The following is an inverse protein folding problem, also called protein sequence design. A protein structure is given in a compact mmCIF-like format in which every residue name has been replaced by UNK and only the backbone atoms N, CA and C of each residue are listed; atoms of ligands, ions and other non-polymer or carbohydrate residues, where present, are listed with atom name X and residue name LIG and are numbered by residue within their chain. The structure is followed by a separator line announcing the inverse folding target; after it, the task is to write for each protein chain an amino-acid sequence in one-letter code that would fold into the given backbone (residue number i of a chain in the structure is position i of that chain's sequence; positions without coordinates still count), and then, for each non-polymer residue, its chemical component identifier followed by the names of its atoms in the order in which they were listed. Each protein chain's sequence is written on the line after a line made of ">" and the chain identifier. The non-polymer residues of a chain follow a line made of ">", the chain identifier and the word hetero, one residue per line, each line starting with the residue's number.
data_IF_457684294811
#
_entry.id   IF_457684294811
#
_cell.length_a   1.000
_cell.length_b   1.000
_cell.length_c   1.000
_cell.angle_alpha   90.00
_cell.angle_beta   90.00
_cell.angle_gamma   90.00
#
_symmetry.space_group_name_H-M   'P 1'
#
loop_
_entity.id
_entity.type
_entity.pdbx_description
1 polymer ?
#
# COMPACT_ATOMS: atom_id res chain seq x y z
N UNK A 1 -5.00 5.20 -13.49
CA UNK A 1 -4.67 4.40 -12.17
C UNK A 1 -6.05 4.92 -11.36
N UNK A 2 -6.73 3.58 -10.67
CA UNK A 2 -7.76 3.67 -9.79
C UNK A 2 -7.25 3.29 -8.47
N UNK A 3 -7.87 3.85 -7.54
CA UNK A 3 -7.30 3.27 -6.35
C UNK A 3 -7.85 2.25 -6.01
N UNK A 4 -8.74 1.74 -6.29
CA UNK A 4 -8.97 0.30 -6.36
C UNK A 4 -7.89 -0.94 -7.12
N UNK A 5 -7.40 -0.38 -8.29
CA UNK A 5 -6.06 -0.94 -9.18
C UNK A 5 -4.71 -0.84 -8.22
N UNK A 6 -4.62 0.43 -7.58
CA UNK A 6 -3.44 0.43 -7.30
C UNK A 6 -3.50 -0.26 -5.38
N UNK A 7 -4.56 -0.41 -4.85
CA UNK A 7 -4.47 -1.54 -3.59
C UNK A 7 -4.52 -3.02 -4.31
N UNK A 8 -5.08 -3.16 -5.69
CA UNK A 8 -4.85 -4.58 -6.27
C UNK A 8 -3.39 -4.86 -6.37
N UNK A 9 -2.40 -4.44 -6.94
CA UNK A 9 -1.06 -3.78 -7.34
C UNK A 9 -0.47 -4.50 -6.13
N UNK A 10 -0.98 -3.38 -4.89
CA UNK A 10 0.28 -3.32 -3.77
C UNK A 10 0.09 -4.03 -3.24
N UNK A 11 -1.37 -5.26 -3.04
CA UNK A 11 -1.41 -6.14 -2.42
C UNK A 11 -1.17 -7.45 -2.83
N UNK A 12 -0.88 -7.52 -4.53
CA UNK A 12 -0.15 -8.87 -5.12
C UNK A 12 1.26 -8.83 -4.52
N UNK A 13 1.82 -7.09 -4.77
CA UNK A 13 3.76 -6.99 -4.23
C UNK A 13 3.82 -7.78 -3.28
N UNK A 14 3.06 -6.74 -1.84
CA UNK A 14 3.23 -7.20 -0.48
C UNK A 14 2.74 -9.08 -0.36
N UNK A 15 2.02 -9.63 -1.12
CA UNK A 15 2.18 -11.23 -0.99
C UNK A 15 3.15 -11.59 -1.19
N UNK A 16 4.09 -11.46 -2.26
CA UNK A 16 4.98 -11.66 -3.07
C UNK A 16 5.77 -11.23 -1.80
N UNK A 17 6.15 -10.13 -1.95
CA UNK A 17 7.77 -10.00 -0.75
C UNK A 17 7.50 -10.91 0.29
N UNK A 18 6.20 -11.22 1.04
CA UNK A 18 5.67 -11.80 2.19
C UNK A 18 6.57 -13.26 2.11
N UNK A 19 5.96 -14.28 1.09
CA UNK A 19 6.53 -14.87 0.51
C UNK A 19 7.98 -15.33 0.42
N UNK A 20 8.53 -14.24 -0.37
CA UNK A 20 9.82 -14.58 -0.32
C UNK A 20 10.92 -14.32 0.83
N UNK A 21 9.89 -13.58 2.21
CA UNK A 21 10.28 -13.03 3.06
C UNK A 21 10.31 -14.83 4.29
N UNK A 22 9.12 -15.16 4.06
CA UNK A 22 8.83 -16.69 4.36
C UNK A 22 10.04 -17.90 4.10
N UNK A 23 10.42 -17.90 3.23
CA UNK A 23 11.33 -19.05 2.36
C UNK A 23 12.92 -17.95 3.51
N UNK A 24 13.04 -17.54 3.12
CA UNK A 24 14.63 -16.66 3.56
C UNK A 24 14.52 -17.08 5.07
N UNK A 25 13.42 -16.57 5.63
CA UNK A 25 13.38 -17.07 7.14
C UNK A 25 13.58 -18.22 7.32
N UNK A 26 12.65 -19.24 6.97
CA UNK A 26 13.09 -20.63 6.58
C UNK A 26 14.44 -21.28 6.52
N UNK A 27 15.05 -20.80 5.34
CA UNK A 27 16.62 -21.23 5.04
C UNK A 27 17.43 -20.32 5.97
N UNK A 28 17.13 -19.35 6.69
CA UNK A 28 18.46 -18.87 7.60
C UNK A 28 18.31 -19.74 9.13
N UNK A 29 17.08 -20.01 9.10
CA UNK A 29 16.47 -21.10 10.67
C UNK A 29 17.33 -22.36 10.23
N UNK A 30 16.74 -22.41 9.33
CA UNK A 30 17.84 -24.35 9.05
C UNK A 30 19.33 -24.37 8.93
N UNK A 31 19.92 -22.91 8.69
CA UNK A 31 20.94 -22.51 8.71
C UNK A 31 21.74 -22.44 10.01
N UNK A 32 21.05 -22.10 10.86
CA UNK A 32 21.27 -21.21 12.19
C UNK A 32 21.18 -22.73 13.04
N UNK A 33 20.37 -23.50 12.53
CA UNK A 33 20.27 -24.96 13.43
C UNK A 33 21.28 -26.07 12.73
N UNK A 34 21.90 -26.10 11.70
CA UNK A 34 22.53 -27.17 11.12
C UNK A 34 24.17 -26.14 11.72
N UNK A 35 24.43 -25.23 11.79
CA UNK A 35 25.56 -24.66 12.37
C UNK A 35 25.56 -24.94 14.11
N UNK A 36 24.54 -24.65 14.57
CA UNK A 36 24.16 -25.21 16.18
C UNK A 36 24.45 -26.79 16.20
N UNK A 37 24.18 -27.76 15.54
CA UNK A 37 24.58 -29.29 15.57
C UNK A 37 25.59 -29.53 15.01
N UNK A 38 26.23 -28.67 14.31
CA UNK A 38 27.66 -28.76 13.94
C UNK A 38 28.83 -28.42 15.22
N UNK A 39 28.38 -27.33 15.57
CA UNK A 39 29.04 -26.78 16.67
C UNK A 39 29.30 -28.10 17.91
N UNK A 40 28.21 -28.12 18.38
CA UNK A 40 28.05 -29.52 19.76
C UNK A 40 28.52 -30.36 18.67
N UNK A 41 28.59 -31.01 17.53
CA UNK A 41 29.42 -32.48 17.07
C UNK A 41 30.66 -32.24 17.60
N UNK A 42 31.56 -30.82 16.92
CA UNK A 42 33.09 -30.89 17.15
C UNK A 42 33.63 -30.49 18.68
N UNK A 43 33.02 -29.79 18.91
CA UNK A 43 33.05 -29.88 20.44
C UNK A 43 33.10 -30.85 21.67
N UNK A 44 32.26 -31.94 21.32
CA UNK A 44 31.93 -32.90 21.60
C UNK A 44 33.16 -33.93 21.52
N UNK A 45 33.68 -34.07 20.27
CA UNK A 45 34.44 -34.67 19.66
C UNK A 45 35.93 -34.36 20.07
N UNK A 46 36.58 -33.08 20.15
CA UNK A 46 37.34 -32.74 20.89
C UNK A 46 37.16 -32.96 22.31
N UNK A 47 36.36 -32.94 23.15
CA UNK A 47 36.29 -33.10 24.68
C UNK A 47 36.32 -34.53 24.47
N UNK A 48 36.51 -35.62 23.65
CA UNK A 48 36.91 -37.14 24.26
C UNK A 48 37.80 -37.66 23.45
N UNK A 49 39.15 -36.84 23.29
CA UNK A 49 40.43 -37.20 22.74
C UNK A 49 40.99 -37.90 21.70
N UNK A 50 39.90 -38.35 20.64
CA UNK A 50 39.90 -38.63 19.84
C UNK A 50 40.75 -37.73 18.89
N UNK A 51 41.81 -37.93 18.39
CA UNK A 51 42.61 -36.88 16.79
C UNK A 51 41.42 -36.89 16.35
N UNK A 52 41.02 -36.15 15.26
CA UNK A 52 40.67 -35.86 13.97
C UNK A 52 40.97 -36.48 12.73
N UNK A 53 42.00 -37.30 12.47
CA UNK A 53 42.33 -38.81 12.07
C UNK A 53 41.30 -39.91 12.04
N UNK A 54 40.44 -39.63 13.35
CA UNK A 54 39.17 -40.82 13.62
C UNK A 54 37.86 -40.24 13.13
N UNK A 55 38.45 -38.80 13.10
CA UNK A 55 37.07 -37.87 12.56
C UNK A 55 37.35 -38.42 10.67
N UNK A 56 38.14 -39.18 9.73
CA UNK A 56 38.80 -39.42 8.46
C UNK A 56 37.64 -40.61 8.25
N UNK A 57 37.32 -40.94 9.59
CA UNK A 57 36.12 -42.75 9.20
C UNK A 57 34.75 -41.64 9.58
N UNK A 58 34.24 -40.53 10.01
CA UNK A 58 33.20 -40.06 10.09
C UNK A 58 33.02 -38.96 8.87
N UNK A 59 32.75 -39.62 7.73
CA UNK A 59 32.61 -38.63 6.48
C UNK A 59 31.60 -37.86 6.70
N UNK A 60 30.81 -37.95 7.93
CA UNK A 60 29.69 -36.99 7.85
C UNK A 60 30.14 -34.97 8.12
N UNK A 61 31.89 -35.36 8.93
CA UNK A 61 31.85 -33.95 9.42
C UNK A 61 32.33 -33.24 8.16
N UNK A 62 33.24 -33.53 7.29
CA UNK A 62 33.81 -33.14 6.01
C UNK A 62 32.65 -33.05 4.69
N UNK A 63 31.45 -34.19 4.86
CA UNK A 63 30.37 -34.03 4.28
C UNK A 63 29.47 -32.79 4.48
N UNK A 64 29.15 -32.55 5.95
CA UNK A 64 28.51 -30.94 6.58
C UNK A 64 29.29 -30.23 6.04
N UNK A 65 30.66 -30.06 6.49
CA UNK A 65 30.93 -29.10 5.68
C UNK A 65 31.23 -28.69 4.27
N UNK A 66 31.26 -29.52 3.59
CA UNK A 66 31.33 -29.79 2.11
C UNK A 66 29.87 -29.76 1.55
N UNK A 67 28.83 -29.86 2.30
CA UNK A 67 26.93 -29.29 2.17
C UNK A 67 27.05 -27.83 2.47
N UNK A 68 27.79 -27.63 3.15
CA UNK A 68 27.48 -26.32 4.02
C UNK A 68 28.42 -25.36 2.92
N UNK A 69 29.07 -25.44 2.52
CA UNK A 69 29.83 -24.84 1.36
C UNK A 69 29.26 -24.44 0.22
N UNK A 70 28.28 -25.88 -0.40
CA UNK A 70 27.53 -25.82 -1.70
C UNK A 70 26.07 -24.77 -1.64
N UNK A 71 25.51 -25.32 0.06
CA UNK A 71 24.50 -24.81 0.49
C UNK A 71 24.47 -23.24 0.86
N UNK A 72 25.80 -22.41 1.16
CA UNK A 72 25.59 -21.14 1.63
C UNK A 72 26.30 -19.97 0.09
N UNK A 73 25.21 -19.31 0.21
CA UNK A 73 25.63 -17.83 -0.12
C UNK A 73 26.03 -16.93 0.77
N UNK A 74 27.13 -17.72 1.89
CA UNK A 74 27.98 -17.27 2.60
C UNK A 74 28.89 -16.46 2.25
N UNK A 75 29.75 -15.12 2.56
CA UNK A 75 30.57 -14.34 1.77
C UNK A 75 31.58 -15.44 1.36
N UNK A 76 32.25 -14.86 0.58
CA UNK A 76 33.45 -15.59 -0.65
C UNK A 76 34.77 -15.85 0.87
N UNK A 77 34.99 -14.66 1.50
CA UNK A 77 36.09 -15.26 2.28
C UNK A 77 35.64 -16.48 3.50
N UNK A 78 34.71 -16.53 3.57
CA UNK A 78 34.20 -17.62 4.96
C UNK A 78 34.28 -19.00 3.97
N UNK A 79 33.60 -19.24 2.78
CA UNK A 79 33.79 -20.26 1.79
C UNK A 79 35.24 -20.63 1.85
N UNK A 80 36.10 -19.82 1.23
CA UNK A 80 38.05 -19.53 1.08
C UNK A 80 38.10 -20.51 2.27
N UNK A 81 38.11 -19.77 3.55
CA UNK A 81 38.66 -20.38 4.66
C UNK A 81 38.26 -21.94 5.48
N UNK A 82 36.27 -22.32 4.98
CA UNK A 82 35.97 -23.36 4.81
C UNK A 82 37.46 -24.43 3.59
N UNK A 83 36.81 -24.30 2.79
CA UNK A 83 37.65 -24.69 1.17
C UNK A 83 39.26 -24.85 1.71
N UNK A 84 39.83 -24.41 2.14
CA UNK A 84 40.90 -24.12 2.66
C UNK A 84 41.38 -25.08 3.70
N UNK A 85 40.71 -25.09 4.48
CA UNK A 85 40.62 -26.10 6.09
C UNK A 85 40.01 -27.68 5.11
N UNK A 86 38.78 -27.81 4.38
CA UNK A 86 38.79 -28.96 3.91
C UNK A 86 40.10 -29.67 2.92
N UNK A 87 40.73 -28.87 1.90
CA UNK A 87 41.52 -29.06 1.32
C UNK A 87 43.06 -28.94 2.26
N UNK A 88 43.34 -28.70 3.36
CA UNK A 88 44.28 -29.11 4.16
C UNK A 88 44.04 -30.22 5.00
N UNK A 89 43.19 -30.48 5.06
CA UNK A 89 42.82 -32.13 6.14
C UNK A 89 42.80 -33.02 4.62
N UNK A 90 42.99 -33.26 3.25
CA UNK A 90 42.60 -33.43 1.86
C UNK A 90 44.22 -33.74 1.47
N UNK A 91 44.91 -33.08 2.37
CA UNK A 91 46.47 -33.22 1.38
C UNK A 91 47.79 -33.72 2.36
N UNK A 92 46.64 -34.42 3.52
CA UNK A 92 47.54 -34.95 4.56
C UNK A 92 47.69 -36.53 3.98
N UNK A 93 46.94 -36.92 2.48
CA UNK A 93 46.84 -37.82 1.72
C UNK A 93 48.07 -38.42 0.66
N UNK A 94 49.39 -37.02 0.43
CA UNK A 94 50.05 -37.51 -0.56
C UNK A 94 51.65 -37.49 -0.08
N UNK A 95 51.55 -37.97 0.71
CA UNK A 95 53.08 -38.03 1.68
C UNK A 95 53.29 -39.90 1.73
N UNK A 96 52.88 -40.49 0.78
CA UNK A 96 53.87 -41.90 1.15
C UNK A 96 55.19 -41.62 0.69
N UNK A 97 55.83 -41.43 1.75
CA UNK A 97 57.40 -41.49 1.25
C UNK A 97 58.14 -40.59 2.79
N UNK A 98 58.87 -40.85 4.21
CA UNK A 98 59.41 -40.60 5.06
C UNK A 98 59.64 -40.79 6.19
N UNK A 99 59.76 -41.70 6.69
CA UNK A 99 60.46 -42.31 7.91
C UNK A 99 60.86 -41.17 8.91
N UNK A 100 60.14 -40.79 9.91
CA UNK A 100 60.64 -39.97 11.17
C UNK A 100 60.35 -39.67 12.43
N UNK A 101 60.28 -40.52 13.29
CA UNK A 101 59.49 -40.10 14.49
C UNK A 101 60.07 -38.78 15.15
N UNK A 102 58.76 -38.37 15.75
CA UNK A 102 58.26 -36.74 16.46
C UNK A 102 57.53 -36.44 16.49
N UNK A 103 56.80 -36.06 16.95
CA UNK A 103 54.94 -35.93 17.77
C UNK A 103 55.37 -34.17 17.03
N UNK A 104 54.35 -33.89 16.25
CA UNK A 104 53.26 -32.58 16.40
C UNK A 104 52.02 -32.70 16.06
N UNK A 105 51.58 -33.83 15.12
CA UNK A 105 50.47 -33.85 14.45
C UNK A 105 49.06 -33.37 15.19
N UNK A 106 48.96 -33.89 16.77
CA UNK A 106 48.11 -33.96 17.44
C UNK A 106 47.73 -32.39 18.31
N UNK A 107 48.86 -31.73 18.59
CA UNK A 107 49.26 -30.11 18.95
C UNK A 107 48.36 -29.53 18.21
N UNK A 108 49.19 -29.45 17.21
CA UNK A 108 49.11 -28.77 15.37
C UNK A 108 47.41 -29.02 15.57
N UNK A 109 46.81 -30.04 15.03
CA UNK A 109 45.31 -29.94 15.29
C UNK A 109 44.37 -29.68 16.35
N UNK A 110 45.17 -29.19 17.43
CA UNK A 110 44.49 -29.09 18.70
C UNK A 110 44.28 -27.46 18.73
N UNK A 111 45.30 -27.19 17.89
CA UNK A 111 45.24 -25.60 18.20
C UNK A 111 44.66 -25.06 16.73
N UNK A 112 44.00 -25.73 15.85
CA UNK A 112 43.18 -25.42 14.83
C UNK A 112 41.87 -25.33 14.79
N UNK A 113 41.33 -26.95 15.97
CA UNK A 113 39.87 -27.11 16.52
C UNK A 113 39.06 -25.96 16.90
N UNK A 114 40.19 -25.26 17.77
CA UNK A 114 39.73 -23.61 18.55
C UNK A 114 38.75 -22.64 17.20
N UNK A 115 39.75 -22.39 16.16
CA UNK A 115 39.72 -21.58 15.11
C UNK A 115 38.45 -21.90 14.08
N UNK A 116 37.74 -23.34 14.33
CA UNK A 116 36.98 -23.98 13.33
C UNK A 116 35.48 -23.85 14.29
N UNK A 117 35.80 -23.67 15.35
CA UNK A 117 34.23 -23.69 16.56
C UNK A 117 34.45 -22.38 16.28
N UNK A 118 35.15 -21.74 16.84
CA UNK A 118 35.20 -19.98 16.57
C UNK A 118 34.40 -19.58 15.47
N UNK A 119 34.90 -20.07 14.15
CA UNK A 119 34.40 -19.45 12.77
C UNK A 119 33.08 -20.62 12.47
N UNK A 120 32.44 -21.17 13.15
CA UNK A 120 31.31 -21.53 13.07
C UNK A 120 30.24 -20.95 13.67
N UNK A 121 30.49 -20.55 15.21
CA UNK A 121 29.78 -20.00 16.28
C UNK A 121 29.98 -18.27 15.41
N UNK A 122 31.12 -17.55 14.81
CA UNK A 122 30.70 -16.32 14.51
C UNK A 122 29.67 -16.46 13.13
N UNK A 123 29.70 -17.13 12.40
CA UNK A 123 29.03 -17.83 11.30
C UNK A 123 27.28 -17.88 11.40
N UNK A 124 26.92 -18.30 12.79
CA UNK A 124 25.83 -18.49 13.47
C UNK A 124 25.36 -17.32 14.05
N UNK A 125 25.96 -16.69 14.53
CA UNK A 125 25.80 -15.30 15.30
C UNK A 125 25.35 -14.10 14.00
N UNK A 126 26.27 -14.55 12.78
CA UNK A 126 25.61 -13.47 11.49
C UNK A 126 24.33 -14.00 11.37
N UNK A 127 24.10 -15.25 10.95
CA UNK A 127 22.80 -16.13 10.38
C UNK A 127 21.55 -15.35 11.53
N UNK A 128 22.01 -15.19 12.82
CA UNK A 128 21.23 -15.04 13.51
C UNK A 128 20.88 -13.38 13.86
N UNK A 129 21.55 -12.61 13.24
CA UNK A 129 21.56 -11.32 13.07
C UNK A 129 21.10 -11.07 11.79
N UNK A 130 21.33 -11.74 10.92
CA UNK A 130 19.97 -11.48 9.30
C UNK A 130 18.90 -12.21 9.51
N UNK A 131 18.84 -13.17 10.41
CA UNK A 131 17.19 -13.20 10.81
C UNK A 131 16.70 -12.28 11.57
N UNK A 132 17.44 -11.90 12.71
CA UNK A 132 16.84 -10.83 13.24
C UNK A 132 16.33 -9.56 12.24
N UNK A 133 17.25 -8.89 11.25
CA UNK A 133 17.23 -8.02 10.15
C UNK A 133 16.26 -7.97 9.39
N UNK A 134 15.96 -9.36 9.24
CA UNK A 134 15.13 -9.79 7.95
C UNK A 134 13.58 -9.71 8.75
N UNK A 135 13.19 -10.14 9.79
CA UNK A 135 12.07 -10.08 10.22
C UNK A 135 11.61 -8.15 10.85
N UNK A 136 12.68 -7.75 11.46
CA UNK A 136 12.39 -6.50 11.82
C UNK A 136 12.11 -5.71 10.10
N UNK A 137 13.13 -5.97 8.86
CA UNK A 137 12.25 -5.46 8.12
C UNK A 137 10.87 -5.58 7.49
N UNK A 138 10.30 -6.90 7.51
CA UNK A 138 9.10 -7.21 7.07
C UNK A 138 7.94 -6.74 8.45
N UNK A 139 8.18 -6.34 9.71
CA UNK A 139 7.42 -6.17 10.53
C UNK A 139 7.10 -4.40 9.92
N UNK A 140 8.25 -3.88 9.22
CA UNK A 140 8.45 -2.39 8.80
C UNK A 140 7.41 -2.63 7.72
N UNK A 141 7.49 -3.24 6.56
CA UNK A 141 6.84 -3.63 5.37
C UNK A 141 5.54 -3.95 5.63
N UNK A 142 5.46 -4.80 6.47
CA UNK A 142 3.88 -5.24 6.72
C UNK A 142 3.05 -3.66 7.49
N UNK A 143 3.66 -3.02 7.85
CA UNK A 143 2.84 -1.66 8.70
C UNK A 143 2.52 -0.69 7.67
N UNK A 144 3.80 -0.59 6.90
CA UNK A 144 3.23 0.40 5.95
C UNK A 144 2.42 -0.22 5.15
N UNK A 145 2.61 -1.70 4.57
CA UNK A 145 1.31 -2.20 3.79
C UNK A 145 0.10 -1.83 4.40
N UNK A 146 -0.02 -2.10 5.59
CA UNK A 146 -1.58 -2.08 6.22
C UNK A 146 -2.14 -0.41 6.14
N UNK A 147 -0.55 0.60 6.62
CA UNK A 147 -1.38 1.82 6.76
C UNK A 147 -1.70 2.55 5.09
N UNK A 148 -1.01 2.11 3.90
CA UNK A 148 -0.83 2.20 2.38
C UNK A 148 -2.34 1.90 2.00
N UNK A 149 -2.55 0.65 2.48
CA UNK A 149 -3.94 0.02 2.41
C UNK A 149 -5.33 0.33 3.12
N UNK A 150 -5.37 0.89 4.40
CA UNK A 150 -6.16 1.61 4.90
C UNK A 150 -6.61 3.05 4.46
N UNK A 151 -5.53 3.26 4.05
CA UNK A 151 -4.95 4.78 3.05
C UNK A 151 -6.50 4.94 1.99
N UNK A 152 -5.71 3.71 1.18
CA UNK A 152 -6.33 3.29 -0.15
C UNK A 152 -8.14 3.30 0.01
N UNK A 153 -8.35 2.65 0.88
CA UNK A 153 -9.79 1.84 1.47
C UNK A 153 -10.41 3.40 1.70
N UNK A 154 -9.86 4.33 2.86
CA UNK A 154 -10.39 5.42 2.77
C UNK A 154 -10.91 6.10 2.10
N UNK A 155 -9.69 6.33 1.25
CA UNK A 155 -9.91 7.40 -0.12
C UNK A 155 -11.31 6.99 -0.98
N UNK A 156 -11.31 5.64 -1.49
CA UNK A 156 -12.53 4.88 -2.56
C UNK A 156 -13.45 5.36 -1.15
N UNK A 157 -13.64 5.04 -0.66
CA UNK A 157 -15.26 5.18 0.51
C UNK A 157 -15.14 6.43 -0.07
N UNK A 158 -14.26 7.60 0.72
CA UNK A 158 -14.88 8.87 0.70
C UNK A 158 -15.19 9.48 -0.97
N UNK A 159 -14.29 8.82 -1.83
CA UNK A 159 -14.41 9.44 -3.07
C UNK A 159 -15.80 8.95 -3.75
N UNK A 160 -16.80 7.57 -3.14
CA UNK A 160 -17.79 6.92 -3.48
C UNK A 160 -18.85 8.19 -2.56
N UNK A 161 -18.84 8.51 -1.42
CA UNK A 161 -19.59 9.07 -0.51
C UNK A 161 -19.60 10.67 -1.42
N UNK A 162 -18.48 10.90 -1.61
CA UNK A 162 -18.37 12.35 -2.53
C UNK A 162 -19.35 12.58 -3.87
N UNK A 163 -19.07 11.27 -4.87
CA UNK A 163 -19.71 11.21 -6.03
C UNK A 163 -21.23 10.51 -5.80
N UNK A 164 -21.67 10.30 -4.96
CA UNK A 164 -23.12 9.95 -4.38
C UNK A 164 -23.69 11.56 -4.11
N UNK A 165 -23.15 12.40 -3.01
CA UNK A 165 -23.53 13.16 -3.24
C UNK A 165 -23.49 14.73 -3.74
N UNK A 166 -22.60 14.44 -4.79
CA UNK A 166 -22.52 15.67 -6.12
C UNK A 166 -23.94 15.42 -6.88
N UNK A 167 -23.99 13.70 -6.93
CA UNK A 167 -24.98 13.18 -8.04
C UNK A 167 -26.43 13.47 -7.38
N UNK A 168 -26.66 13.17 -6.18
CA UNK A 168 -28.02 13.78 -5.20
C UNK A 168 -28.02 15.53 -5.49
N UNK A 169 -27.09 16.46 -5.11
CA UNK A 169 -27.12 17.51 -5.46
C UNK A 169 -27.65 18.38 -7.21
N UNK A 170 -26.70 17.48 -7.97
CA UNK A 170 -27.06 17.89 -9.14
C UNK A 170 -28.15 17.48 -9.57
N UNK A 171 -28.95 16.22 -8.96
CA UNK A 171 -30.46 15.98 -9.60
C UNK A 171 -31.42 17.31 -8.88
N UNK A 172 -31.21 17.77 -7.28
CA UNK A 172 -31.70 18.91 -6.81
C UNK A 172 -32.06 19.95 -7.47
N UNK A 173 -30.34 20.06 -8.17
CA UNK A 173 -30.27 21.63 -9.28
C UNK A 173 -30.98 21.64 -10.14
N UNK A 174 -31.25 20.65 -11.25
CA UNK A 174 -31.86 20.42 -12.32
C UNK A 174 -33.22 20.11 -12.02
N UNK A 175 -33.89 19.52 -11.04
CA UNK A 175 -35.07 19.75 -10.71
C UNK A 175 -35.55 21.55 -10.17
N UNK A 176 -34.49 22.17 -9.43
CA UNK A 176 -34.80 23.33 -9.21
C UNK A 176 -34.96 24.61 -10.73
N UNK A 177 -33.86 24.20 -11.49
CA UNK A 177 -34.06 24.77 -12.97
C UNK A 177 -35.30 24.54 -13.60
N UNK A 178 -35.66 23.33 -13.58
CA UNK A 178 -36.93 23.10 -14.45
C UNK A 178 -37.90 23.73 -13.74
N UNK A 179 -38.54 23.66 -12.25
CA UNK A 179 -39.23 24.73 -11.88
C UNK A 179 -39.24 25.98 -12.01
N UNK A 180 -37.80 26.66 -11.76
CA UNK A 180 -37.44 28.12 -12.47
C UNK A 180 -37.51 28.20 -13.74
N UNK A 181 -37.78 27.44 -14.50
CA UNK A 181 -37.26 27.65 -16.03
C UNK A 181 -39.32 27.79 -16.03
N UNK A 182 -40.07 26.79 -15.32
CA UNK A 182 -41.55 27.29 -15.82
C UNK A 182 -41.90 28.36 -15.18
N UNK A 183 -41.71 29.16 -14.19
CA UNK A 183 -42.29 29.58 -13.28
C UNK A 183 -41.67 31.32 -14.04
N UNK A 184 -40.98 31.49 -14.48
CA UNK A 184 -40.29 32.42 -15.43
C UNK A 184 -41.02 32.44 -16.91
N UNK A 185 -40.62 31.45 -16.89
CA UNK A 185 -42.23 31.29 -18.59
C UNK A 185 -44.14 32.19 -17.89
N UNK A 186 -44.26 31.80 -17.27
CA UNK A 186 -45.62 31.73 -16.37
C UNK A 186 -46.06 33.16 -15.98
N UNK A 187 -44.43 33.82 -14.80
CA UNK A 187 -44.39 35.21 -14.69
C UNK A 187 -44.24 36.08 -16.26
N UNK A 188 -44.05 35.66 -17.49
CA UNK A 188 -44.01 36.48 -18.71
C UNK A 188 -45.50 36.23 -18.92
N UNK A 189 -45.88 35.07 -19.04
CA UNK A 189 -47.16 35.38 -19.79
C UNK A 189 -48.31 36.07 -19.04
N UNK A 190 -48.02 35.91 -17.71
CA UNK A 190 -49.15 37.00 -16.93
C UNK A 190 -48.99 38.27 -17.42
N UNK A 191 -47.48 38.86 -16.71
CA UNK A 191 -47.01 40.17 -17.04
C UNK A 191 -47.84 40.90 -18.51
N UNK A 192 -47.69 40.18 -19.87
CA UNK A 192 -48.28 40.36 -20.92
C UNK A 192 -49.67 40.13 -20.80
N UNK A 193 -50.73 39.56 -20.42
CA UNK A 193 -51.80 39.67 -19.99
C UNK A 193 -52.06 40.87 -19.39
N UNK A 194 -51.63 41.42 -18.03
CA UNK A 194 -51.53 42.36 -17.09
C UNK A 194 -51.11 43.76 -18.06
N UNK A 195 -50.75 43.66 -18.96
CA UNK A 195 -50.01 44.55 -19.87
C UNK A 195 -51.16 44.97 -20.92
N UNK A 196 -51.58 43.93 -21.55
CA UNK A 196 -52.62 44.11 -22.37
C UNK A 196 -54.39 44.54 -21.41
N UNK A 197 -54.57 44.56 -20.27
CA UNK A 197 -55.47 44.97 -19.71
C UNK A 197 -55.17 45.81 -19.05
N UNK A 198 -53.72 46.59 -18.74
CA UNK A 198 -53.80 47.49 -18.87
C UNK A 198 -54.41 48.71 -19.56
N UNK A 199 -53.20 48.17 -20.98
CA UNK A 199 -53.87 48.96 -21.91
C UNK A 199 -55.70 48.88 -22.13
N UNK A 200 -56.12 48.28 -22.61
CA UNK A 200 -57.83 47.62 -22.55
C UNK A 200 -58.48 48.80 -21.15
N UNK A 201 -58.12 48.77 -19.93
CA UNK A 201 -58.76 49.86 -19.01
C UNK A 201 -58.14 50.67 -19.32
N UNK A 202 -57.23 51.56 -19.72
CA UNK A 202 -57.06 52.72 -19.96
C UNK A 202 -58.22 53.35 -21.02
N UNK A 203 -58.26 52.71 -22.25
CA UNK A 203 -58.97 52.81 -23.30
C UNK A 203 -60.40 53.41 -22.73
N UNK A 204 -60.93 51.84 -22.50
CA UNK A 204 -62.15 52.25 -21.11
C UNK A 204 -62.72 53.52 -20.29
N UNK A 205 -61.44 53.89 -20.09
CA UNK A 205 -61.36 55.02 -18.78
C UNK A 205 -61.43 56.11 -19.94
N UNK A 206 -60.70 56.33 -20.78
CA UNK A 206 -60.86 57.80 -21.52
C UNK A 206 -62.05 57.74 -22.30
N UNK A 207 -62.58 56.89 -22.75
CA UNK A 207 -63.93 56.81 -23.62
C UNK A 207 -65.57 56.90 -22.23
N UNK A 208 -64.89 56.33 -21.33
CA UNK A 208 -66.13 56.54 -20.06
C UNK A 208 -65.96 58.75 -20.03
N UNK A 209 -64.68 58.65 -19.85
CA UNK A 209 -64.58 60.47 -19.58
C UNK A 209 -65.12 60.81 -20.69
N UNK A 210 -64.90 60.86 -21.38
CA UNK A 210 -65.26 61.30 -23.35
C UNK A 210 -66.88 61.25 -22.82
N UNK A 211 -67.87 59.93 -22.75
CA UNK A 211 -69.12 59.81 -22.59
C UNK A 211 -69.14 61.02 -21.25
N UNK A 212 -69.12 60.76 -19.97
CA UNK A 212 -69.60 61.99 -19.13
C UNK A 212 -69.34 63.40 -19.38
N UNK A 213 -68.24 63.61 -19.98
CA UNK A 213 -68.48 64.99 -20.43
C UNK A 213 -69.64 65.62 -21.16
N UNK A 214 -69.72 64.69 -22.64
CA UNK A 214 -70.63 64.96 -22.96
C UNK A 214 -72.32 64.83 -22.82
N UNK A 215 -72.33 64.04 -21.88
CA UNK A 215 -73.73 63.81 -21.22
C UNK A 215 -73.75 64.92 -20.45
N UNK A 216 -72.65 65.33 -19.34
CA UNK A 216 -72.78 66.34 -18.43
C UNK A 216 -73.23 67.63 -19.40
N UNK A 217 -72.39 67.93 -20.46
CA UNK A 217 -72.53 69.64 -21.27
C UNK A 217 -74.39 69.00 -22.16
N UNK A 218 -74.26 67.85 -22.74
CA UNK A 218 -76.12 67.86 -22.79
C UNK A 218 -76.61 68.18 -21.80
N UNK A 219 -77.04 67.68 -20.54
CA UNK A 219 -77.89 67.77 -19.64
C UNK A 219 -77.86 69.47 -19.26
N UNK A 220 -76.89 70.25 -18.80
CA UNK A 220 -76.69 71.15 -18.90
C UNK A 220 -77.31 72.33 -19.98
N UNK A 221 -77.08 72.27 -21.16
CA UNK A 221 -78.36 72.90 -22.12
C UNK A 221 -79.55 72.32 -22.06
N UNK A 222 -80.01 71.29 -21.80
CA UNK A 222 -81.48 70.72 -21.66
C UNK A 222 -81.83 71.27 -20.44
N UNK A 223 -81.32 71.54 -19.37
CA UNK A 223 -81.67 72.22 -18.38
C UNK A 223 -81.62 73.69 -18.34
N UNK A 224 -80.94 74.50 -19.28
CA UNK A 224 -81.22 75.42 -19.64
C UNK A 224 -82.34 76.15 -20.49
N UNK A 225 -82.50 75.26 -21.51
CA UNK A 225 -83.71 75.09 -21.84
C UNK A 225 -84.98 74.98 -21.17
N UNK A 226 -85.23 74.10 -20.49
CA UNK A 226 -86.21 73.98 -19.12
C UNK A 226 -86.36 75.42 -18.85
N UNK A 227 -85.29 76.11 -17.73
CA UNK A 227 -85.53 77.49 -17.60
C UNK A 227 -85.85 77.96 -18.59
N UNK A 228 -85.84 78.69 -19.41
CA UNK A 228 -86.31 79.09 -20.59
C UNK A 228 -87.63 79.11 -20.62
N UNK A 229 -88.48 77.83 -21.01
CA UNK A 229 -89.58 77.48 -21.50
C UNK A 229 -90.49 77.51 -19.77
N UNK A 230 -89.88 77.99 -18.78
CA UNK A 230 -90.60 78.04 -17.15
C UNK A 230 -90.83 79.55 -17.58
N UNK A 231 -90.14 80.32 -18.05
CA UNK A 231 -90.30 81.82 -17.79
C UNK A 231 -90.83 82.80 -18.40
#
# INVERSE_FOLDING_TARGET
>A
ATTEADLKAATAIRAKEHADFEKSQKELLDVIDTLGRAIVIIEKEMKGGASMMQLKSAGSVIEALTVMVQASSINSADATKLTALVQNSQNSDDADDIDAAGAPAATVYKSHSGSIVETLEDLKAKAESQLTEARQTEATASHNFQMLQQSLEDEMQFNAQDLEATKSALTETQGQLTTDTADLKMTKDALAEDTAALEDTKQDCQAKAAEFEAATNSRSEELEALAKARA
#
